data_IF_275842054305
#
_entry.id   IF_275842054305
#
_cell.length_a   1.000
_cell.length_b   1.000
_cell.length_c   1.000
_cell.angle_alpha   90.00
_cell.angle_beta   90.00
_cell.angle_gamma   90.00
#
_symmetry.space_group_name_H-M   'P 1'
#
loop_
_entity.id
_entity.type
_entity.pdbx_description
1 polymer ?
#
# COMPACT_ATOMS: atom_id res chain seq x y z
N UNK A 1 -7.82 3.73 -16.14
CA UNK A 1 -7.43 4.00 -17.84
C UNK A 1 -6.31 3.44 -18.06
N UNK A 2 -5.41 3.97 -17.82
CA UNK A 2 -4.40 3.11 -18.83
C UNK A 2 -3.75 1.26 -18.98
N UNK A 3 -4.36 0.81 -17.90
CA UNK A 3 -4.67 -0.31 -17.39
C UNK A 3 -5.47 -1.06 -18.20
N UNK A 4 -6.62 -0.65 -18.06
CA UNK A 4 -7.82 -1.41 -18.63
C UNK A 4 -7.62 -0.86 -20.58
N UNK A 5 -7.08 -0.09 -20.80
CA UNK A 5 -6.51 0.54 -22.49
C UNK A 5 -5.60 -0.73 -22.92
N UNK A 6 -4.34 -1.26 -21.94
CA UNK A 6 -3.56 -2.02 -22.10
C UNK A 6 -3.84 -3.45 -22.35
N UNK A 7 -5.24 -4.01 -21.59
CA UNK A 7 -5.30 -4.84 -21.07
C UNK A 7 -4.22 -5.35 -20.11
N UNK A 8 -2.92 -5.40 -19.40
CA UNK A 8 -2.13 -5.12 -18.74
C UNK A 8 -2.96 -5.31 -17.71
N UNK A 9 -2.68 -6.88 -16.74
CA UNK A 9 -3.29 -6.53 -14.89
C UNK A 9 -4.68 -6.57 -15.13
N UNK A 10 -5.11 -6.52 -16.07
CA UNK A 10 -6.97 -6.95 -16.14
C UNK A 10 -6.95 -8.23 -16.46
N UNK A 11 -8.66 -9.19 -15.41
CA UNK A 11 -9.22 -10.06 -15.74
C UNK A 11 -9.73 -10.03 -16.84
N UNK A 12 -10.77 -11.52 -17.77
CA UNK A 12 -11.22 -11.36 -18.79
C UNK A 12 -12.03 -10.13 -18.82
N UNK A 13 -13.27 -9.63 -18.05
CA UNK A 13 -14.02 -9.41 -17.59
C UNK A 13 -13.42 -7.64 -17.19
N UNK A 14 -11.71 -7.15 -17.66
CA UNK A 14 -11.58 -5.92 -17.39
C UNK A 14 -11.53 -5.05 -16.56
N UNK A 15 -11.65 -6.24 -15.46
CA UNK A 15 -11.31 -5.21 -13.93
C UNK A 15 -10.06 -5.76 -13.43
N UNK A 16 -8.99 -4.54 -12.59
CA UNK A 16 -7.49 -4.98 -12.14
C UNK A 16 -7.43 -6.07 -11.39
N UNK A 17 -6.68 -7.12 -12.27
CA UNK A 17 -5.97 -8.56 -11.06
C UNK A 17 -5.04 -7.68 -10.56
N UNK A 18 -4.78 -7.02 -9.51
CA UNK A 18 -3.98 -6.82 -8.89
C UNK A 18 -3.66 -7.40 -7.48
N UNK A 19 -2.11 -7.17 -7.08
CA UNK A 19 -1.75 -8.38 -5.94
C UNK A 19 -1.11 -7.17 -5.05
N UNK A 20 -1.14 -6.44 -3.70
CA UNK A 20 -0.46 -4.68 -3.43
C UNK A 20 0.05 -5.90 -2.59
N UNK A 21 1.64 -5.91 -2.19
CA UNK A 21 2.38 -6.36 -1.08
C UNK A 21 3.17 -5.21 -0.74
N UNK A 22 3.59 -5.65 0.66
CA UNK A 22 4.71 -4.41 1.04
C UNK A 22 5.95 -4.28 0.69
N UNK A 23 6.74 -3.19 0.79
CA UNK A 23 8.12 -3.30 0.11
C UNK A 23 9.21 -4.11 0.59
N UNK A 24 9.37 -3.69 1.99
CA UNK A 24 10.00 -4.74 3.35
C UNK A 24 9.86 -6.39 2.90
N UNK A 25 8.12 -6.91 3.04
CA UNK A 25 8.11 -8.09 2.48
C UNK A 25 8.49 -8.41 1.58
N UNK A 26 8.41 -7.74 0.80
CA UNK A 26 8.65 -8.03 -1.02
C UNK A 26 10.49 -8.63 -0.84
N UNK A 27 11.03 -7.50 -0.93
CA UNK A 27 12.63 -7.69 -0.14
C UNK A 27 12.90 -8.58 1.00
N UNK A 28 12.14 -8.78 1.75
CA UNK A 28 12.55 -9.91 3.26
C UNK A 28 12.58 -11.08 2.04
N UNK A 29 11.31 -11.06 1.35
CA UNK A 29 11.02 -12.67 0.57
C UNK A 29 12.20 -12.97 -0.37
N UNK A 30 12.55 -11.85 -1.27
CA UNK A 30 13.70 -11.99 -2.30
C UNK A 30 14.89 -12.25 -1.69
N UNK A 31 15.45 -12.06 -0.28
CA UNK A 31 16.40 -12.39 0.15
C UNK A 31 16.12 -13.90 1.03
N UNK A 32 14.77 -14.15 1.49
CA UNK A 32 14.82 -15.46 1.72
C UNK A 32 15.05 -16.49 0.88
N UNK A 33 14.78 -16.25 -0.74
CA UNK A 33 14.44 -17.04 -1.81
C UNK A 33 15.88 -17.18 -2.20
N UNK A 34 17.10 -16.16 -2.19
CA UNK A 34 18.11 -15.88 -2.04
C UNK A 34 19.16 -16.41 -1.38
N UNK A 35 18.34 -17.26 -0.36
CA UNK A 35 19.39 -17.97 0.62
C UNK A 35 20.22 -16.93 1.58
N UNK A 36 19.65 -15.50 1.48
CA UNK A 36 20.20 -14.46 2.63
C UNK A 36 19.60 -14.54 3.96
N UNK A 37 18.45 -15.31 4.19
CA UNK A 37 18.13 -14.76 5.75
C UNK A 37 17.77 -16.38 5.99
N UNK A 38 18.26 -16.63 5.75
CA UNK A 38 17.93 -18.44 6.07
C UNK A 38 18.41 -18.56 7.60
N UNK A 39 19.20 -17.76 8.31
CA UNK A 39 19.86 -17.45 9.55
C UNK A 39 18.99 -16.96 10.51
N UNK A 40 17.97 -16.41 10.05
CA UNK A 40 16.74 -15.54 10.34
C UNK A 40 15.61 -16.20 11.70
N UNK A 41 15.87 -16.77 12.93
CA UNK A 41 15.17 -16.94 13.50
C UNK A 41 13.46 -16.34 13.68
N UNK A 42 12.29 -17.45 13.93
CA UNK A 42 11.10 -16.73 14.27
C UNK A 42 11.69 -15.76 15.37
N UNK A 43 11.20 -14.45 15.94
CA UNK A 43 11.15 -13.65 17.09
C UNK A 43 12.55 -12.41 16.50
N UNK A 44 13.56 -12.98 15.88
CA UNK A 44 14.42 -11.83 15.29
C UNK A 44 13.98 -10.91 14.55
N UNK A 45 14.41 -9.72 14.89
CA UNK A 45 14.26 -8.36 14.35
C UNK A 45 15.56 -7.75 13.19
N UNK A 46 14.69 -7.10 11.99
CA UNK A 46 15.83 -6.54 11.37
C UNK A 46 15.05 -5.30 10.56
N UNK A 47 15.86 -3.96 10.11
CA UNK A 47 15.78 -3.12 9.71
C UNK A 47 15.76 -3.41 8.06
N UNK A 48 14.56 -2.74 7.65
CA UNK A 48 15.18 -2.53 5.89
C UNK A 48 14.88 -1.20 5.79
N UNK A 49 16.07 -0.49 4.77
CA UNK A 49 16.49 0.54 4.64
C UNK A 49 16.16 0.55 2.67
N UNK A 50 15.17 1.17 2.51
CA UNK A 50 14.83 1.25 1.25
C UNK A 50 15.74 2.71 0.89
N UNK A 51 16.96 2.87 -0.69
CA UNK A 51 17.34 3.48 -0.66
C UNK A 51 16.90 3.81 -2.30
N UNK A 52 15.71 4.81 -2.10
CA UNK A 52 15.02 5.31 -3.70
C UNK A 52 15.59 5.80 -4.36
N UNK A 53 15.14 6.36 -5.33
CA UNK A 53 15.77 7.54 -6.22
C UNK A 53 15.24 8.73 -5.46
N UNK A 54 14.24 8.98 -5.06
CA UNK A 54 13.86 10.12 -4.13
C UNK A 54 13.52 10.50 -2.68
N UNK A 55 13.43 9.61 -2.00
CA UNK A 55 13.39 9.28 -1.10
C UNK A 55 14.51 7.97 0.04
N UNK A 56 14.99 8.09 1.21
CA UNK A 56 15.15 7.05 1.71
C UNK A 56 14.28 6.84 2.99
N UNK A 57 13.71 5.40 3.10
CA UNK A 57 12.92 5.25 4.18
C UNK A 57 13.10 3.80 5.04
N UNK A 58 12.88 4.21 6.46
CA UNK A 58 13.24 2.74 6.76
C UNK A 58 12.30 2.40 7.31
N UNK A 59 12.40 0.85 7.81
CA UNK A 59 11.36 0.34 9.02
C UNK A 59 11.63 -1.04 9.28
N UNK A 60 11.41 -1.38 10.81
CA UNK A 60 11.42 -2.40 11.59
C UNK A 60 10.76 -3.39 11.38
N UNK A 61 10.93 -4.56 11.29
CA UNK A 61 10.56 -5.97 11.46
C UNK A 61 10.65 -6.42 12.48
N UNK A 62 9.95 -7.77 12.79
CA UNK A 62 10.43 -8.92 13.23
C UNK A 62 9.84 -10.52 12.85
N UNK A 63 10.55 -11.35 12.43
CA UNK A 63 10.49 -12.39 11.85
C UNK A 63 9.46 -12.85 12.75
N UNK A 64 7.94 -13.58 12.11
CA UNK A 64 7.32 -14.55 12.54
C UNK A 64 7.52 -15.82 12.34
N UNK A 65 7.35 -16.35 11.38
CA UNK A 65 7.65 -17.37 10.49
C UNK A 65 8.75 -17.07 9.40
N UNK A 66 9.69 -18.17 9.32
CA UNK A 66 10.73 -17.74 8.26
C UNK A 66 9.86 -18.88 6.93
N UNK A 67 8.98 -19.96 7.13
CA UNK A 67 8.52 -20.78 5.83
C UNK A 67 7.39 -21.05 6.30
N UNK A 68 5.90 -20.41 5.51
CA UNK A 68 6.30 -19.22 4.40
C UNK A 68 6.44 -18.13 5.44
N UNK A 69 6.98 -17.19 4.85
CA UNK A 69 7.82 -15.83 5.58
C UNK A 69 6.47 -14.96 5.69
N UNK A 70 6.42 -14.52 7.50
CA UNK A 70 5.30 -13.59 7.65
C UNK A 70 6.78 -12.91 8.39
N UNK A 71 6.21 -11.58 8.58
CA UNK A 71 6.44 -10.39 9.49
C UNK A 71 5.24 -9.95 10.63
N UNK A 72 5.85 -9.31 11.48
CA UNK A 72 4.92 -8.88 12.43
C UNK A 72 4.98 -7.47 11.44
N UNK A 73 3.81 -6.61 12.09
CA UNK A 73 3.52 -5.33 11.88
C UNK A 73 4.69 -4.61 12.47
N UNK A 74 5.47 -3.22 11.48
CA UNK A 74 6.52 -2.65 11.84
C UNK A 74 6.46 -2.12 13.79
N UNK A 75 7.60 -3.02 14.10
CA UNK A 75 7.46 -2.69 15.45
C UNK A 75 8.18 -1.63 16.21
N UNK A 76 8.48 -0.44 15.20
CA UNK A 76 9.34 0.82 15.32
C UNK A 76 8.46 1.72 14.56
N UNK A 77 8.08 2.95 14.57
CA UNK A 77 7.53 3.82 13.84
C UNK A 77 8.72 4.01 12.59
N UNK A 78 8.02 4.18 11.29
CA UNK A 78 8.27 4.29 10.39
C UNK A 78 9.28 5.51 10.42
N UNK A 79 10.07 5.43 9.72
CA UNK A 79 11.52 6.83 9.28
C UNK A 79 11.73 7.48 8.22
N UNK A 80 11.94 8.65 7.86
CA UNK A 80 12.30 8.26 6.21
C UNK A 80 12.78 9.63 6.28
N UNK A 81 13.82 9.85 5.02
CA UNK A 81 14.41 11.35 4.38
C UNK A 81 13.97 10.86 3.28
N UNK A 82 13.87 12.73 2.56
CA UNK A 82 13.65 13.12 1.27
C UNK A 82 14.74 13.41 0.51
N UNK A 83 15.90 12.19 0.84
CA UNK A 83 16.90 12.71 -0.42
C UNK A 83 17.23 11.13 -0.41
N UNK A 84 17.62 10.45 -1.94
CA UNK A 84 17.56 9.96 -2.67
C UNK A 84 19.00 9.20 -3.70
N UNK A 85 19.28 8.78 -4.74
CA UNK A 85 20.41 8.25 -4.98
C UNK A 85 20.00 9.17 -6.53
N UNK A 86 18.84 9.95 -6.82
CA UNK A 86 18.95 11.34 -7.80
C UNK A 86 19.28 12.16 -7.28
N UNK A 87 19.62 12.48 -5.90
CA UNK A 87 20.42 14.24 -5.28
C UNK A 87 21.50 14.28 -6.01
N UNK A 88 22.30 12.83 -6.48
CA UNK A 88 23.75 12.76 -7.18
C UNK A 88 23.41 13.61 -8.06
N UNK A 89 22.43 13.35 -8.99
CA UNK A 89 21.89 13.91 -10.57
C UNK A 89 22.06 15.07 -10.38
N UNK A 90 21.58 15.74 -9.63
CA UNK A 90 21.25 17.34 -9.34
C UNK A 90 22.42 17.89 -9.04
N UNK A 91 23.43 17.44 -7.60
CA UNK A 91 24.90 17.74 -7.76
C UNK A 91 25.61 17.89 -8.59
N UNK A 92 26.04 16.69 -9.65
CA UNK A 92 26.51 16.57 -10.73
C UNK A 92 26.28 18.02 -12.07
N UNK A 93 24.51 17.89 -12.05
CA UNK A 93 24.72 18.94 -12.71
C UNK A 93 24.72 20.12 -12.60
N UNK A 94 24.47 20.41 -11.17
CA UNK A 94 24.70 21.96 -10.51
C UNK A 94 26.35 22.06 -10.84
N UNK A 95 27.38 21.42 -10.60
CA UNK A 95 28.30 21.42 -10.66
C UNK A 95 28.93 21.50 -11.81
N UNK A 96 28.81 20.80 -13.01
CA UNK A 96 29.14 21.21 -14.24
C UNK A 96 28.54 22.45 -14.69
N UNK A 97 27.34 22.46 -14.70
CA UNK A 97 26.27 23.83 -14.86
C UNK A 97 27.28 25.10 -14.69
N UNK A 98 27.65 25.34 -12.84
CA UNK A 98 28.50 26.42 -12.65
C UNK A 98 29.84 26.56 -13.10
N UNK A 99 30.33 25.33 -13.70
CA UNK A 99 32.15 25.45 -14.35
C UNK A 99 31.46 26.32 -15.50
N UNK A 100 31.32 25.44 -16.57
CA UNK A 100 30.71 25.56 -17.78
C UNK A 100 30.28 27.09 -17.82
N UNK A 101 29.49 27.73 -17.02
CA UNK A 101 28.63 29.32 -16.73
C UNK A 101 29.98 29.99 -16.46
N UNK A 102 30.76 29.66 -15.09
CA UNK A 102 32.02 30.35 -15.20
C UNK A 102 33.12 30.43 -16.07
N UNK A 103 33.45 29.74 -16.61
CA UNK A 103 34.69 29.46 -17.42
C UNK A 103 33.79 29.90 -19.52
N UNK A 104 33.09 29.66 -19.18
CA UNK A 104 32.69 29.75 -20.73
C UNK A 104 33.32 28.78 -21.96
N UNK A 105 33.42 27.61 -21.33
CA UNK A 105 34.60 26.77 -21.47
C UNK A 105 33.85 25.91 -22.78
N UNK A 106 32.77 26.36 -23.24
CA UNK A 106 31.89 25.44 -24.88
C UNK A 106 32.41 26.44 -26.00
N UNK A 107 32.54 25.38 -26.95
CA UNK A 107 33.32 26.25 -28.41
C UNK A 107 31.73 26.51 -28.79
N UNK A 108 31.16 27.47 -29.37
CA UNK A 108 29.81 27.60 -29.48
C UNK A 108 29.24 27.31 -31.11
N UNK A 109 30.36 27.24 -32.32
CA UNK A 109 30.56 25.90 -33.08
C UNK A 109 29.72 24.94 -32.99
N UNK A 110 30.23 24.28 -31.92
CA UNK A 110 29.83 22.49 -31.77
C UNK A 110 28.27 22.69 -30.87
N UNK A 111 27.96 23.78 -30.37
CA UNK A 111 26.95 23.91 -28.95
C UNK A 111 25.61 24.07 -30.53
N UNK A 112 25.86 24.94 -31.23
CA UNK A 112 25.27 25.50 -32.47
C UNK A 112 23.36 25.58 -31.61
N UNK A 113 22.22 25.52 -31.77
CA UNK A 113 21.21 25.44 -31.34
C UNK A 113 20.62 25.04 -30.11
N UNK A 114 21.48 23.79 -29.76
CA UNK A 114 21.39 23.55 -28.31
C UNK A 114 20.97 24.40 -27.43
N UNK A 115 20.73 24.43 -26.00
CA UNK A 115 20.84 24.76 -24.93
C UNK A 115 22.51 24.07 -23.43
N UNK A 116 22.93 24.50 -22.87
CA UNK A 116 23.99 24.11 -22.75
C UNK A 116 23.64 23.09 -21.74
N UNK A 117 22.56 23.62 -20.84
CA UNK A 117 21.69 21.91 -20.04
C UNK A 117 21.45 20.53 -21.25
N UNK A 118 20.89 20.87 -22.24
CA UNK A 118 20.42 19.76 -23.15
C UNK A 118 22.14 19.23 -23.66
N UNK A 119 22.92 19.66 -23.71
CA UNK A 119 24.43 19.55 -23.61
C UNK A 119 25.28 18.17 -23.44
N UNK A 120 25.13 19.16 -21.86
CA UNK A 120 25.16 18.63 -20.31
C UNK A 120 24.45 17.44 -19.96
N UNK A 121 23.15 17.05 -20.20
CA UNK A 121 22.33 16.16 -20.43
C UNK A 121 22.88 14.93 -21.11
N UNK A 122 23.03 15.55 -22.68
CA UNK A 122 23.32 14.37 -23.44
C UNK A 122 24.49 13.25 -23.15
N UNK A 123 26.03 14.25 -22.40
CA UNK A 123 27.35 13.83 -22.91
C UNK A 123 27.86 13.94 -21.28
N UNK A 124 27.03 13.83 -20.15
CA UNK A 124 27.53 13.83 -18.98
C UNK A 124 26.31 13.37 -18.46
N UNK A 125 25.13 13.51 -18.10
CA UNK A 125 24.20 12.70 -17.19
C UNK A 125 24.06 11.51 -17.76
N UNK A 126 23.38 11.21 -19.35
CA UNK A 126 23.71 9.93 -19.69
C UNK A 126 24.50 8.93 -18.76
N UNK A 127 26.06 9.59 -18.91
CA UNK A 127 26.99 8.23 -18.53
C UNK A 127 26.98 8.63 -17.36
N UNK A 128 26.73 9.52 -16.69
CA UNK A 128 26.79 9.01 -14.73
C UNK A 128 25.67 8.16 -14.79
N UNK A 129 24.37 8.03 -15.14
CA UNK A 129 23.38 7.60 -14.86
C UNK A 129 23.68 6.12 -14.58
N UNK A 130 24.62 5.40 -15.33
CA UNK A 130 25.28 3.91 -15.17
C UNK A 130 26.68 3.99 -14.44
N UNK A 131 27.34 5.63 -14.07
CA UNK A 131 28.66 5.27 -13.97
C UNK A 131 28.66 5.51 -11.79
N UNK A 132 27.35 6.51 -11.75
CA UNK A 132 27.60 6.53 -10.15
C UNK A 132 27.15 5.54 -9.56
N UNK A 133 26.86 4.33 -10.07
CA UNK A 133 26.51 2.81 -8.89
C UNK A 133 27.89 2.40 -8.75
N UNK A 134 29.23 2.60 -9.96
CA UNK A 134 30.38 1.68 -9.37
C UNK A 134 31.63 2.64 -9.10
N UNK A 135 31.04 4.08 -8.50
CA UNK A 135 32.13 4.96 -7.51
C UNK A 135 32.39 4.18 -6.42
N UNK A 136 33.43 4.09 -5.91
CA UNK A 136 34.04 3.33 -4.53
C UNK A 136 34.17 4.30 -3.85
N UNK A 137 34.98 5.70 -3.88
CA UNK A 137 35.72 6.63 -3.28
C UNK A 137 36.62 5.75 -1.76
N UNK A 138 37.62 5.24 -2.57
CA UNK A 138 38.61 4.30 -1.95
C UNK A 138 39.63 5.04 -1.92
N UNK A 139 40.28 5.02 -3.44
CA UNK A 139 41.56 5.87 -3.56
C UNK A 139 41.49 7.21 -4.18
N UNK A 140 42.35 8.37 -4.16
CA UNK A 140 42.45 9.29 -3.82
C UNK A 140 42.91 9.48 -5.90
N UNK A 141 43.24 8.27 -6.11
CA UNK A 141 43.50 8.43 -8.09
C UNK A 141 42.09 7.96 -8.82
N UNK A 142 40.91 7.61 -8.08
CA UNK A 142 39.61 7.50 -8.82
C UNK A 142 39.47 8.88 -9.61
N UNK A 143 38.75 8.75 -10.41
CA UNK A 143 38.56 9.47 -11.12
C UNK A 143 37.06 9.19 -12.31
N UNK A 144 36.82 10.67 -12.53
CA UNK A 144 35.49 10.00 -13.36
C UNK A 144 35.77 11.04 -14.69
N UNK A 145 34.93 10.62 -15.74
CA UNK A 145 35.99 10.89 -16.99
C UNK A 145 34.55 11.11 -18.24
N UNK A 146 33.94 12.25 -18.36
CA UNK A 146 33.03 12.31 -19.59
C UNK A 146 33.88 13.35 -20.35
N UNK A 147 33.21 12.28 -21.49
CA UNK A 147 33.48 12.97 -22.94
C UNK A 147 32.53 13.78 -23.20
N UNK A 148 32.85 15.13 -23.40
CA UNK A 148 32.33 16.84 -23.77
C UNK A 148 32.92 16.90 -24.86
N UNK A 149 32.13 16.84 -25.88
CA UNK A 149 32.88 17.79 -27.47
C UNK A 149 32.94 19.25 -26.97
N UNK A 150 33.90 20.07 -28.03
CA UNK A 150 34.11 21.55 -27.51
C UNK A 150 33.90 21.53 -26.29
N UNK A 151 34.34 20.96 -24.91
CA UNK A 151 34.84 21.57 -24.36
C UNK A 151 36.14 22.28 -24.50
N UNK A 152 36.74 23.41 -24.34
CA UNK A 152 37.73 23.82 -24.20
C UNK A 152 39.08 24.64 -22.82
N UNK A 153 39.89 23.65 -22.68
CA UNK A 153 40.85 23.57 -21.57
C UNK A 153 40.94 25.04 -21.07
N UNK A 154 40.31 25.26 -20.05
CA UNK A 154 40.96 26.78 -19.50
C UNK A 154 41.49 26.27 -18.11
N UNK A 155 42.35 27.68 -17.05
CA UNK A 155 43.11 27.44 -16.38
C UNK A 155 41.67 27.63 -15.00
N UNK A 156 40.84 26.07 -15.08
CA UNK A 156 39.99 26.28 -13.52
C UNK A 156 41.06 25.83 -12.66
N UNK A 157 40.50 26.25 -11.56
CA UNK A 157 41.54 26.08 -10.04
C UNK A 157 41.27 24.31 -9.89
N UNK A 158 40.44 23.62 -10.36
CA UNK A 158 40.75 22.27 -9.90
C UNK A 158 40.84 21.49 -10.83
N UNK A 159 40.95 21.87 -12.12
CA UNK A 159 41.32 21.02 -13.30
C UNK A 159 40.58 19.68 -14.11
N UNK A 160 39.11 20.25 -13.62
CA UNK A 160 37.89 19.48 -14.25
C UNK A 160 37.66 19.41 -15.94
N UNK A 161 37.61 20.75 -16.35
CA UNK A 161 37.30 21.15 -17.59
C UNK A 161 39.08 21.04 -18.21
N UNK A 162 38.94 20.01 -19.10
CA UNK A 162 40.15 19.75 -20.31
C UNK A 162 39.82 19.54 -21.68
N UNK A 163 40.46 19.67 -22.60
CA UNK A 163 40.30 19.38 -24.30
C UNK A 163 39.62 18.12 -24.41
N UNK A 164 38.03 18.47 -24.76
CA UNK A 164 37.35 17.44 -25.43
C UNK A 164 36.40 16.78 -24.00
N UNK A 165 36.75 16.70 -22.68
CA UNK A 165 36.40 16.45 -21.36
C UNK A 165 36.40 17.02 -20.02
N UNK A 166 35.49 16.50 -19.47
CA UNK A 166 35.50 16.89 -17.75
C UNK A 166 35.57 15.65 -17.28
N UNK A 167 36.53 16.31 -16.06
CA UNK A 167 36.87 15.27 -15.09
C UNK A 167 36.73 15.37 -13.72
N UNK A 168 36.26 14.24 -13.01
CA UNK A 168 35.79 14.75 -12.10
C UNK A 168 36.87 13.96 -11.00
N UNK A 169 37.67 14.59 -10.10
CA UNK A 169 38.39 14.18 -9.13
C UNK A 169 37.77 13.28 -8.23
N UNK A 170 38.42 12.72 -6.98
CA UNK A 170 38.13 12.34 -5.70
C UNK A 170 37.37 13.20 -5.07
N UNK A 171 38.00 14.03 -4.88
CA UNK A 171 37.42 15.28 -4.16
C UNK A 171 36.17 15.85 -4.69
N UNK A 172 36.01 16.08 -5.51
CA UNK A 172 34.60 15.97 -6.50
C UNK A 172 33.63 15.18 -6.46
N UNK A 173 33.64 13.75 -6.38
CA UNK A 173 33.22 12.67 -6.19
C UNK A 173 32.57 12.86 -4.72
N UNK A 174 33.88 13.22 -4.01
CA UNK A 174 33.19 12.84 -2.18
C UNK A 174 32.20 14.07 -2.43
N UNK A 175 32.56 15.27 -2.86
CA UNK A 175 31.42 16.26 -2.95
C UNK A 175 30.06 16.56 -3.59
N UNK A 176 30.15 15.81 -4.14
CA UNK A 176 28.94 14.85 -4.94
C UNK A 176 28.10 13.87 -3.84
N UNK A 177 28.98 13.19 -3.48
CA UNK A 177 28.06 11.80 -2.42
C UNK A 177 27.84 12.21 -1.12
N UNK A 178 28.77 12.74 -0.65
CA UNK A 178 28.86 13.52 0.99
C UNK A 178 27.41 13.37 1.56
N UNK A 179 26.53 14.44 0.83
CA UNK A 179 25.27 14.75 1.89
C UNK A 179 24.05 13.38 1.57
N UNK A 180 24.13 12.80 0.92
CA UNK A 180 23.29 11.69 0.55
C UNK A 180 23.88 11.00 1.43
N UNK A 181 24.83 9.98 1.25
CA UNK A 181 25.71 9.06 2.46
C UNK A 181 25.76 9.61 3.86
N UNK A 182 25.84 10.69 4.23
CA UNK A 182 25.89 10.89 5.59
C UNK A 182 24.48 10.74 5.52
N UNK A 183 23.31 11.11 5.14
CA UNK A 183 21.98 11.34 5.72
C UNK A 183 21.62 9.74 5.45
N UNK A 184 21.96 8.69 4.64
CA UNK A 184 21.72 7.22 5.23
C UNK A 184 21.79 6.88 6.22
N UNK A 185 23.11 7.50 6.32
CA UNK A 185 24.03 6.71 7.04
C UNK A 185 23.31 7.03 8.67
N UNK A 186 23.04 8.25 8.62
CA UNK A 186 22.71 8.71 10.21
C UNK A 186 21.16 8.17 10.36
N UNK A 187 19.93 8.15 9.40
CA UNK A 187 18.86 7.30 9.30
C UNK A 187 19.33 6.06 9.65
N UNK A 188 20.19 5.31 8.99
CA UNK A 188 20.23 3.69 9.58
C UNK A 188 20.71 3.72 11.16
N UNK A 189 21.61 5.25 11.71
CA UNK A 189 22.35 4.76 12.72
C UNK A 189 21.26 5.23 14.02
N UNK A 190 20.03 5.83 13.33
CA UNK A 190 18.75 6.69 13.97
C UNK A 190 18.00 5.10 14.11
N UNK A 191 17.47 4.67 13.54
CA UNK A 191 17.16 3.06 13.69
C UNK A 191 17.78 2.11 14.43
N UNK A 192 18.88 1.53 13.92
CA UNK A 192 19.61 1.10 15.11
C UNK A 192 19.28 1.45 16.68
N UNK A 193 19.46 2.42 17.20
CA UNK A 193 19.94 3.37 18.50
C UNK A 193 18.55 3.14 18.87
N UNK A 194 17.31 3.61 18.34
CA UNK A 194 15.98 3.78 18.68
C UNK A 194 15.83 2.44 18.69
N UNK A 195 16.03 1.08 18.14
CA UNK A 195 15.84 -0.30 18.19
C UNK A 195 16.71 -0.68 19.77
N UNK A 196 17.48 0.03 20.22
CA UNK A 196 18.46 -0.55 20.80
C UNK A 196 17.84 0.26 22.28
N UNK A 197 17.51 1.53 21.96
CA UNK A 197 16.35 2.18 23.09
C UNK A 197 15.41 1.52 23.65
N UNK A 198 14.46 0.95 22.95
CA UNK A 198 13.15 0.49 23.03
C UNK A 198 13.64 -1.43 23.76
N UNK A 199 14.41 -1.18 23.87
CA UNK A 199 15.19 -3.06 24.14
C UNK A 199 14.67 -4.14 23.33
N UNK A 200 14.83 -3.79 21.65
CA UNK A 200 14.37 -4.78 20.55
C UNK A 200 15.85 -4.31 19.82
N UNK A 201 16.87 -4.56 20.17
CA UNK A 201 17.78 -5.26 19.42
C UNK A 201 17.80 -5.68 18.41
N UNK A 202 18.47 -5.03 16.72
CA UNK A 202 18.44 -5.67 15.48
C UNK A 202 19.44 -7.13 15.29
N UNK A 203 18.98 -8.09 14.92
CA UNK A 203 19.74 -9.21 14.02
C UNK A 203 19.93 -8.73 13.27
N UNK A 204 19.40 -7.84 12.22
CA UNK A 204 19.91 -7.69 10.83
C UNK A 204 19.27 -6.36 10.21
N UNK A 205 20.15 -5.54 9.34
CA UNK A 205 19.54 -4.16 8.25
C UNK A 205 20.00 -4.65 6.90
N UNK A 206 18.55 -4.37 6.22
CA UNK A 206 19.12 -4.79 4.92
C UNK A 206 18.42 -3.47 3.52
N UNK A 207 19.26 -3.28 3.52
CA UNK A 207 19.34 -2.38 2.29
C UNK A 207 18.84 -2.65 0.65
N UNK A 208 17.89 -1.91 0.39
CA UNK A 208 16.91 -2.01 -0.82
C UNK A 208 17.07 -0.75 -1.97
N UNK A 209 16.44 -1.01 -2.73
CA UNK A 209 15.96 -0.01 -3.74
C UNK A 209 16.79 0.18 -4.62
N UNK A 210 17.13 0.76 -5.57
CA UNK A 210 18.59 0.86 -7.09
C UNK A 210 19.31 2.11 -6.14
N UNK A 211 19.28 3.00 -4.91
CA UNK A 211 20.42 3.48 -4.43
C UNK A 211 21.07 2.94 -3.81
N UNK A 212 20.63 1.58 -3.39
CA UNK A 212 21.64 0.82 -2.43
C UNK A 212 22.71 0.07 -3.12
N UNK A 213 22.49 0.15 -4.43
CA UNK A 213 24.00 -0.64 -5.44
C UNK A 213 24.71 0.23 -5.93
N UNK A 214 24.73 1.48 -5.05
CA UNK A 214 25.77 2.35 -5.42
C UNK A 214 27.41 1.59 -4.00
N UNK A 215 28.20 1.77 -4.58
CA UNK A 215 29.68 1.03 -4.19
C UNK A 215 30.08 1.91 -2.80
N UNK A 216 29.92 3.23 -3.09
CA UNK A 216 29.97 4.16 -2.19
C UNK A 216 29.42 4.12 -0.89
N UNK A 217 27.99 4.11 -1.37
CA UNK A 217 26.86 3.87 -0.26
C UNK A 217 27.17 2.85 0.83
N UNK A 218 27.13 1.49 0.22
CA UNK A 218 27.46 -0.03 0.92
C UNK A 218 28.77 -0.11 1.62
N UNK A 219 30.14 0.60 1.07
CA UNK A 219 30.88 1.25 1.64
C UNK A 219 31.21 1.71 2.87
N UNK A 220 30.46 3.04 2.94
CA UNK A 220 30.54 3.81 3.86
C UNK A 220 29.54 3.55 4.70
N UNK A 221 28.72 3.31 4.62
CA UNK A 221 27.41 2.55 5.38
C UNK A 221 27.88 1.39 6.71
N UNK A 222 28.65 0.18 5.83
CA UNK A 222 29.10 -0.71 6.55
C UNK A 222 30.44 0.11 7.65
N UNK A 223 31.25 0.62 7.10
CA UNK A 223 32.46 0.92 7.84
C UNK A 223 32.14 1.90 9.20
N UNK A 224 30.74 2.98 8.60
CA UNK A 224 30.04 3.62 10.02
C UNK A 224 29.60 2.76 10.86
N UNK A 225 28.80 1.93 10.73
CA UNK A 225 28.05 0.86 11.91
C UNK A 225 28.91 -0.48 12.08
N UNK A 226 29.93 -0.50 11.55
CA UNK A 226 31.26 -1.20 12.27
C UNK A 226 31.75 0.01 13.48
N UNK A 227 32.33 0.96 13.14
CA UNK A 227 33.03 1.96 13.99
C UNK A 227 32.20 2.31 15.17
N UNK A 228 30.74 2.30 14.69
CA UNK A 228 30.08 2.92 16.00
C UNK A 228 29.77 1.39 16.60
N UNK A 229 29.60 0.08 16.95
CA UNK A 229 29.30 -0.82 17.42
C UNK A 229 30.04 -0.80 18.57
N UNK A 230 29.55 -0.79 19.83
CA UNK A 230 30.12 -0.53 21.28
C UNK A 230 29.93 -2.24 21.36
N UNK A 231 30.74 -2.67 22.53
CA UNK A 231 30.97 -3.85 22.97
C UNK A 231 29.85 -4.20 23.77
N UNK A 232 28.49 -3.56 23.45
CA UNK A 232 27.20 -4.27 23.97
C UNK A 232 26.33 -5.01 22.84
N UNK A 233 26.77 -4.41 21.42
CA UNK A 233 26.67 -5.02 20.01
C UNK A 233 27.51 -6.97 20.37
N UNK A 234 26.86 -7.68 20.40
CA UNK A 234 26.99 -9.25 21.08
C UNK A 234 27.84 -9.32 19.87
N UNK A 235 29.20 -10.35 20.58
CA UNK A 235 30.13 -10.70 19.16
C UNK A 235 29.86 -11.72 18.69
N UNK A 236 28.51 -12.39 18.79
CA UNK A 236 28.09 -13.46 17.96
C UNK A 236 27.08 -12.62 16.82
N UNK A 237 27.41 -12.71 15.94
CA UNK A 237 26.32 -11.95 14.68
C UNK A 237 26.20 -10.59 14.98
N UNK A 238 25.59 -10.02 13.37
CA UNK A 238 25.75 -10.58 12.13
C UNK A 238 26.62 -9.91 11.07
N UNK A 239 26.49 -10.92 10.00
CA UNK A 239 26.66 -10.86 8.42
C UNK A 239 26.72 -9.58 8.08
N UNK A 240 26.44 -8.12 8.09
CA UNK A 240 26.11 -6.92 7.59
C UNK A 240 27.22 -6.46 6.53
N UNK A 241 26.41 -6.09 5.65
CA UNK A 241 25.33 -5.81 5.16
C UNK A 241 25.17 -6.92 3.98
N UNK A 242 23.82 -7.49 3.95
CA UNK A 242 23.43 -8.51 2.39
C UNK A 242 22.93 -7.89 1.46
N UNK A 243 23.49 -7.46 0.65
CA UNK A 243 23.26 -6.78 -0.33
C UNK A 243 22.10 -7.58 -1.26
N UNK A 244 21.06 -6.93 -1.27
CA UNK A 244 20.09 -7.12 -2.85
C UNK A 244 20.99 -6.93 -4.45
N UNK A 245 20.23 -7.33 -5.52
CA UNK A 245 19.97 -6.59 -6.29
C UNK A 245 18.79 -5.50 -6.06
N UNK A 246 19.70 -4.29 -5.22
CA UNK A 246 18.84 -3.51 -4.57
C UNK A 246 17.72 -2.94 -6.31
N UNK A 247 17.62 -2.67 -6.83
CA UNK A 247 16.98 -2.11 -8.16
C UNK A 247 15.59 -3.03 -8.27
N UNK A 248 16.26 -4.64 -8.25
CA UNK A 248 14.95 -5.72 -8.45
C UNK A 248 14.61 -6.26 -7.47
N UNK A 249 14.97 -6.37 -6.18
CA UNK A 249 14.64 -7.61 -5.30
C UNK A 249 13.47 -6.99 -4.39
N UNK A 250 12.99 -6.07 -4.87
CA UNK A 250 11.32 -5.38 -3.73
C UNK A 250 10.09 -6.05 -5.14
N UNK A 251 10.93 -5.99 -6.68
CA UNK A 251 9.78 -6.33 -7.68
C UNK A 251 9.95 -8.14 -7.62
N UNK A 252 11.24 -8.88 -7.80
CA UNK A 252 11.23 -9.89 -7.34
C UNK A 252 10.42 -10.42 -6.64
N UNK A 253 10.50 -9.94 -5.40
CA UNK A 253 9.76 -10.58 -4.02
C UNK A 253 8.28 -10.48 -4.34
N UNK A 254 7.65 -8.87 -4.89
CA UNK A 254 6.72 -9.37 -5.25
C UNK A 254 5.83 -10.08 -6.17
N UNK A 255 6.74 -10.84 -7.19
CA UNK A 255 6.19 -11.50 -8.20
C UNK A 255 6.20 -12.51 -7.40
N UNK A 256 7.67 -13.12 -6.75
CA UNK A 256 7.31 -14.59 -5.88
C UNK A 256 6.19 -14.55 -4.44
N UNK A 257 6.08 -13.31 -4.48
CA UNK A 257 4.44 -13.55 -3.82
C UNK A 257 3.31 -13.45 -4.18
N UNK A 258 3.42 -13.02 -5.69
CA UNK A 258 1.54 -13.24 -6.44
C UNK A 258 2.07 -14.71 -6.72
N UNK A 259 2.85 -15.84 -7.06
CA UNK A 259 3.13 -16.52 -7.80
C UNK A 259 2.79 -17.87 -6.67
N UNK A 260 2.76 -17.14 -5.22
CA UNK A 260 2.14 -18.08 -4.25
C UNK A 260 0.95 -17.51 -3.21
N UNK A 261 -0.27 -17.69 -4.01
CA UNK A 261 -1.20 -16.70 -2.95
C UNK A 261 -1.47 -17.55 -1.84
N UNK A 262 -1.52 -19.11 -1.79
CA UNK A 262 -1.75 -19.84 -0.68
C UNK A 262 -1.31 -19.35 0.96
N UNK A 263 -0.01 -18.27 0.76
CA UNK A 263 0.79 -18.20 2.01
C UNK A 263 0.50 -16.47 2.01
N UNK A 264 -0.56 -15.63 1.62
CA UNK A 264 -0.65 -14.34 1.65
C UNK A 264 -1.22 -13.71 3.05
N UNK A 265 -0.93 -13.27 3.42
CA UNK A 265 -0.88 -12.22 4.78
C UNK A 265 -2.65 -12.37 5.09
N UNK A 266 -3.23 -12.69 6.31
CA UNK A 266 -4.43 -12.66 6.61
C UNK A 266 -4.73 -11.04 7.24
N UNK A 267 -5.42 -10.34 6.75
CA UNK A 267 -5.89 -8.97 6.85
C UNK A 267 -7.00 -8.61 7.48
N UNK A 268 -7.08 -7.44 8.21
CA UNK A 268 -8.22 -7.38 9.25
C UNK A 268 -8.54 -5.81 8.41
N UNK A 269 -10.13 -6.20 8.69
CA UNK A 269 -10.88 -4.75 7.69
C UNK A 269 -10.68 -3.90 8.81
N UNK A 270 -10.06 -2.35 8.29
CA UNK A 270 -10.22 -1.06 8.86
C UNK A 270 -11.03 -0.27 8.79
N UNK A 271 -12.28 -0.50 8.12
CA UNK A 271 -13.29 -0.14 7.59
C UNK A 271 -14.58 -1.18 7.85
N UNK A 272 -15.39 -0.81 8.79
CA UNK A 272 -17.22 -1.55 8.78
C UNK A 272 -18.07 -1.32 7.31
N UNK A 273 -18.79 -2.51 6.89
CA UNK A 273 -19.12 -2.38 5.68
C UNK A 273 -20.35 -2.86 6.34
N UNK A 274 -21.83 -1.63 6.19
CA UNK A 274 -23.12 -2.09 6.33
C UNK A 274 -24.38 -1.98 5.14
N UNK A 275 -25.44 -2.49 5.79
CA UNK A 275 -26.77 -2.66 4.77
C UNK A 275 -27.86 -1.86 5.49
N UNK A 276 -28.25 -0.60 4.77
CA UNK A 276 -29.36 0.17 5.03
C UNK A 276 -31.01 -0.62 5.53
N UNK A 277 -31.18 -0.55 6.39
CA UNK A 277 -32.52 -1.62 6.43
C UNK A 277 -33.54 -0.67 7.06
N UNK A 278 -35.34 -1.31 7.23
CA UNK A 278 -35.69 -1.01 7.84
C UNK A 278 -36.03 -2.23 8.57
N UNK A 279 -36.42 -1.74 10.29
CA UNK A 279 -36.38 -2.50 11.18
C UNK A 279 -37.53 -2.41 11.54
N UNK A 280 -38.93 -3.53 11.85
CA UNK A 280 -40.31 -3.57 12.19
C UNK A 280 -40.29 -3.04 13.76
N UNK A 281 -40.93 -2.58 14.26
CA UNK A 281 -41.28 -1.55 15.95
C UNK A 281 -41.98 -3.32 16.29
N UNK A 282 -42.43 -3.85 16.08
CA UNK A 282 -42.81 -5.54 16.37
C UNK A 282 -41.96 -6.77 16.80
N UNK A 283 -40.55 -6.64 16.10
CA UNK A 283 -39.93 -7.75 16.04
C UNK A 283 -39.02 -7.93 17.87
N UNK A 284 -39.00 -8.95 18.22
CA UNK A 284 -38.59 -8.97 19.47
C UNK A 284 -37.16 -8.78 19.59
N UNK A 285 -36.57 -9.15 18.70
CA UNK A 285 -34.96 -8.81 18.80
C UNK A 285 -34.91 -6.84 18.99
N UNK A 286 -35.82 -5.79 19.12
CA UNK A 286 -36.08 -4.82 19.07
C UNK A 286 -35.86 -4.50 20.88
N UNK A 287 -36.34 -5.74 21.36
CA UNK A 287 -36.23 -5.00 23.30
C UNK A 287 -34.54 -4.19 23.29
N UNK A 288 -33.81 -4.99 23.08
CA UNK A 288 -32.50 -3.98 22.99
C UNK A 288 -32.02 -2.65 22.17
N UNK A 289 -33.40 -2.42 21.25
CA UNK A 289 -33.50 -1.25 20.92
C UNK A 289 -33.86 -0.17 20.76
N UNK A 290 -34.99 -0.43 22.31
CA UNK A 290 -36.46 0.40 22.88
C UNK A 290 -35.27 1.36 24.09
N UNK A 291 -34.14 1.11 24.19
CA UNK A 291 -33.49 2.02 25.14
C UNK A 291 -32.75 3.45 24.02
N UNK A 292 -33.06 3.31 23.27
CA UNK A 292 -31.59 3.76 21.85
C UNK A 292 -33.05 5.15 21.18
N UNK A 293 -32.58 6.37 21.46
CA UNK A 293 -33.10 7.38 20.54
C UNK A 293 -33.44 7.37 19.23
N UNK A 294 -34.50 6.85 18.98
CA UNK A 294 -34.92 6.86 17.37
C UNK A 294 -36.43 7.46 17.28
N UNK A 295 -36.01 7.70 15.51
CA UNK A 295 -37.04 8.48 14.97
C UNK A 295 -37.86 6.89 14.49
N UNK A 296 -38.91 6.96 15.26
CA UNK A 296 -40.19 6.00 14.72
C UNK A 296 -40.73 6.75 13.28
N UNK A 297 -40.65 5.98 12.48
CA UNK A 297 -42.32 6.64 11.18
C UNK A 297 -43.11 5.87 11.17
N UNK A 298 -44.12 6.05 12.10
CA UNK A 298 -45.75 5.55 10.94
C UNK A 298 -45.79 5.24 9.70
N UNK A 299 -45.84 3.53 9.14
CA UNK A 299 -45.44 3.65 8.04
C UNK A 299 -46.85 4.06 7.28
N UNK A 300 -47.15 4.67 5.91
CA UNK A 300 -48.09 5.07 5.38
C UNK A 300 -49.40 4.11 4.77
N UNK A 301 -48.81 2.70 5.13
CA UNK A 301 -49.45 1.54 4.53
C UNK A 301 -50.53 1.15 5.72
N UNK A 302 -49.82 0.90 6.57
CA UNK A 302 -50.00 -0.45 7.66
C UNK A 302 -50.37 -0.01 9.53
N UNK A 303 -50.58 1.61 9.37
CA UNK A 303 -50.41 1.77 10.75
C UNK A 303 -49.71 1.23 11.61
N UNK A 304 -48.38 0.23 11.57
CA UNK A 304 -47.02 0.26 11.93
C UNK A 304 -45.70 1.03 11.98
N UNK A 305 -45.42 1.09 13.60
CA UNK A 305 -44.04 2.03 13.26
C UNK A 305 -42.82 1.04 12.70
N UNK A 306 -42.06 1.59 12.12
CA UNK A 306 -40.86 1.22 11.79
C UNK A 306 -39.41 2.12 11.84
N UNK A 307 -38.35 1.23 11.80
CA UNK A 307 -37.38 2.36 12.25
C UNK A 307 -36.39 2.15 10.94
N UNK A 308 -36.61 3.15 10.24
CA UNK A 308 -36.23 3.39 8.41
C UNK A 308 -34.84 3.95 8.56
N UNK A 309 -33.96 3.54 7.86
CA UNK A 309 -32.21 3.89 8.30
C UNK A 309 -31.58 3.17 8.89
N UNK A 310 -31.47 2.20 9.73
CA UNK A 310 -30.94 1.59 10.32
C UNK A 310 -30.03 0.89 9.55
N UNK A 311 -28.74 0.59 10.51
CA UNK A 311 -27.48 0.43 9.31
C UNK A 311 -27.14 -1.15 10.25
N UNK A 312 -26.90 -2.15 9.90
CA UNK A 312 -26.80 -3.61 9.84
C UNK A 312 -25.25 -3.66 9.14
N UNK A 313 -24.15 -3.52 10.53
CA UNK A 313 -22.60 -3.77 10.09
C UNK A 313 -22.37 -4.85 9.41
N UNK A 314 -22.61 -5.57 8.42
CA UNK A 314 -22.05 -6.99 7.89
C UNK A 314 -20.43 -7.80 7.92
N UNK A 315 -19.85 -6.64 8.20
CA UNK A 315 -18.41 -6.85 8.32
C UNK A 315 -18.00 -5.70 9.29
N UNK A 316 -17.07 -5.86 10.14
CA UNK A 316 -17.13 -4.45 11.15
C UNK A 316 -15.81 -4.87 11.19
N UNK A 317 -15.00 -3.08 11.31
CA UNK A 317 -13.64 -2.68 11.57
C UNK A 317 -13.09 -3.73 12.61
N UNK A 318 -11.79 -4.33 12.60
CA UNK A 318 -11.45 -5.09 13.90
C UNK A 318 -11.66 -6.15 13.27
N UNK A 319 -12.93 -6.90 12.92
CA UNK A 319 -13.13 -8.24 12.66
C UNK A 319 -11.52 -8.84 12.18
N UNK A 320 -11.84 -10.93 13.15
CA UNK A 320 -10.51 -11.14 13.09
C UNK A 320 -9.76 -11.22 11.61
N UNK A 321 -8.92 -12.07 11.08
CA UNK A 321 -7.91 -12.44 9.99
C UNK A 321 -9.51 -12.75 8.65
N UNK A 322 -9.39 -11.79 7.80
CA UNK A 322 -9.93 -12.17 6.75
C UNK A 322 -9.23 -13.15 5.79
N UNK A 323 -9.41 -14.14 4.93
CA UNK A 323 -8.73 -15.17 3.80
C UNK A 323 -8.60 -13.76 2.37
N UNK A 324 -8.02 -13.80 1.32
CA UNK A 324 -7.59 -13.10 0.45
C UNK A 324 -8.92 -13.07 -0.32
N UNK A 325 -10.08 -14.05 -0.05
CA UNK A 325 -10.96 -14.13 -0.71
C UNK A 325 -12.18 -14.04 0.30
N UNK A 326 -13.03 -13.43 1.01
CA UNK A 326 -14.33 -13.61 1.58
C UNK A 326 -15.25 -13.62 1.27
N UNK A 327 -16.28 -14.61 1.87
CA UNK A 327 -17.48 -14.57 1.02
C UNK A 327 -18.14 -14.09 2.69
N UNK A 328 -19.23 -13.52 2.26
CA UNK A 328 -20.27 -12.81 3.49
C UNK A 328 -21.85 -13.25 2.32
N UNK A 329 -22.74 -13.82 3.46
CA UNK A 329 -24.38 -14.09 2.87
C UNK A 329 -24.94 -13.42 3.64
N UNK A 330 -25.80 -12.55 3.05
CA UNK A 330 -26.44 -11.29 3.40
C UNK A 330 -28.12 -12.33 3.03
N UNK A 331 -29.15 -11.89 3.74
CA UNK A 331 -30.57 -12.40 3.34
C UNK A 331 -31.27 -11.30 3.97
N UNK A 332 -32.25 -10.91 2.82
CA UNK A 332 -33.44 -9.95 3.07
C UNK A 332 -34.88 -10.29 2.96
N UNK A 333 -35.89 -9.89 3.12
CA UNK A 333 -37.04 -9.82 3.09
C UNK A 333 -37.82 -8.31 2.39
N UNK A 334 -38.50 -8.58 1.14
CA UNK A 334 -39.20 -7.32 0.40
C UNK A 334 -40.64 -7.32 1.05
N UNK A 335 -41.35 -6.24 1.84
CA UNK A 335 -42.46 -6.17 2.21
C UNK A 335 -42.90 -5.22 0.53
N UNK A 336 -43.36 -5.71 0.10
CA UNK A 336 -44.50 -5.34 -1.41
C UNK A 336 -45.82 -5.11 -1.44
N UNK A 337 -46.56 -3.92 -1.83
CA UNK A 337 -47.56 -3.60 -1.51
C UNK A 337 -48.88 -4.56 -2.60
N UNK A 338 -49.66 -4.91 -2.53
CA UNK A 338 -50.57 -5.35 -3.37
C UNK A 338 -51.17 -4.09 -4.35
N UNK A 339 -51.04 -3.08 -4.26
CA UNK A 339 -51.08 -1.52 -5.60
C UNK A 339 -49.95 -1.72 -6.45
N UNK A 340 -48.84 -2.65 -5.67
CA UNK A 340 -47.62 -1.70 -6.46
C UNK A 340 -47.22 -2.39 -7.72
N UNK A 341 -46.86 -0.94 -8.65
CA UNK A 341 -46.91 -1.20 -10.20
C UNK A 341 -45.61 -2.19 -10.26
N UNK A 342 -44.69 -1.42 -9.60
CA UNK A 342 -42.90 -1.97 -9.62
C UNK A 342 -42.94 -2.78 -8.43
N UNK A 343 -42.40 -4.23 -8.69
CA UNK A 343 -41.86 -4.86 -7.58
C UNK A 343 -40.24 -4.51 -7.90
N UNK A 344 -39.61 -3.24 -7.71
CA UNK A 344 -38.60 -2.86 -7.73
C UNK A 344 -37.98 -2.17 -6.32
N UNK A 345 -36.75 -2.41 -5.82
CA UNK A 345 -36.11 -2.35 -3.95
C UNK A 345 -34.93 -1.79 -4.79
N UNK A 346 -34.12 -0.96 -3.26
CA UNK A 346 -32.92 -1.06 -3.47
C UNK A 346 -32.10 -1.20 -2.31
N UNK A 347 -31.30 -1.95 -2.13
CA UNK A 347 -30.16 -1.76 -0.52
C UNK A 347 -29.06 -1.56 -1.28
N UNK A 348 -28.98 -0.31 0.15
CA UNK A 348 -27.99 0.44 -0.04
C UNK A 348 -26.70 0.49 1.07
N UNK A 349 -25.88 0.45 0.41
CA UNK A 349 -24.54 0.02 1.39
C UNK A 349 -23.56 1.07 2.10
N UNK A 350 -23.55 1.06 3.21
CA UNK A 350 -22.38 1.89 3.88
C UNK A 350 -20.92 1.59 4.36
N UNK A 351 -20.31 2.96 3.96
CA UNK A 351 -19.13 2.27 4.85
C UNK A 351 -18.48 2.96 6.51
N UNK A 352 -17.54 2.53 7.26
CA UNK A 352 -16.86 3.83 8.24
C UNK A 352 -16.55 2.59 8.55
N UNK A 353 -14.97 4.29 9.34
CA UNK A 353 -13.44 4.13 9.68
C UNK A 353 -13.95 4.01 11.13
N UNK A 354 -15.27 3.96 11.91
CA UNK A 354 -15.86 4.08 13.31
C UNK A 354 -16.97 3.09 13.98
N UNK A 355 -17.65 3.05 12.99
CA UNK A 355 -19.09 2.56 13.23
C UNK A 355 -18.88 1.10 13.65
N UNK A 356 -19.74 0.23 14.49
CA UNK A 356 -19.22 -1.38 14.42
C UNK A 356 -20.79 -1.61 15.35
N UNK A 357 -21.25 -1.21 15.82
CA UNK A 357 -22.84 -1.37 16.61
C UNK A 357 -23.82 -1.13 15.64
N UNK A 358 -24.41 -2.12 15.50
CA UNK A 358 -25.93 -2.65 14.61
C UNK A 358 -26.85 -1.56 14.91
N UNK A 359 -27.93 -1.63 14.16
CA UNK A 359 -29.11 -1.23 13.92
C UNK A 359 -29.12 0.61 14.45
N UNK A 360 -28.66 1.39 14.28
CA UNK A 360 -28.56 2.55 14.80
C UNK A 360 -28.85 3.66 13.50
N UNK A 361 -29.83 4.21 13.26
CA UNK A 361 -30.78 4.91 12.37
C UNK A 361 -28.90 6.02 12.02
N UNK A 362 -29.14 6.30 10.00
CA UNK A 362 -28.21 7.23 9.66
C UNK A 362 -27.76 8.64 10.65
N UNK A 363 -28.90 8.77 11.18
CA UNK A 363 -29.08 10.17 11.39
C UNK A 363 -28.37 10.34 12.89
N UNK A 364 -28.74 8.73 13.84
CA UNK A 364 -28.21 8.64 15.25
C UNK A 364 -27.06 9.06 15.36
N UNK A 365 -26.61 9.63 16.76
CA UNK A 365 -24.73 10.15 16.87
C UNK A 365 -24.45 8.61 16.87
N UNK A 366 -23.96 7.45 16.89
CA UNK A 366 -23.35 6.62 16.58
C UNK A 366 -22.78 6.67 15.49
N UNK A 367 -23.78 7.05 13.74
CA UNK A 367 -23.45 6.85 12.76
C UNK A 367 -23.38 8.13 11.90
N UNK A 368 -23.78 9.39 12.96
CA UNK A 368 -23.96 10.76 12.25
C UNK A 368 -22.82 11.25 12.01
N UNK A 369 -22.44 11.89 10.80
CA UNK A 369 -21.29 12.29 10.55
C UNK A 369 -19.77 10.60 10.42
N UNK A 370 -20.53 10.15 10.26
CA UNK A 370 -19.00 8.80 10.61
C UNK A 370 -19.37 7.79 9.14
N UNK A 371 -20.54 8.16 8.13
CA UNK A 371 -20.56 6.97 7.38
C UNK A 371 -20.80 7.58 6.19
N UNK A 372 -19.96 6.57 5.26
CA UNK A 372 -20.18 7.05 3.80
C UNK A 372 -21.17 6.29 2.76
N UNK A 373 -21.86 6.74 2.42
CA UNK A 373 -22.96 5.43 1.12
C UNK A 373 -21.72 5.04 -0.02
N UNK A 374 -21.58 3.76 -0.12
CA UNK A 374 -20.46 2.66 -0.69
C UNK A 374 -21.10 2.80 -1.85
N UNK A 375 -22.78 2.47 -2.45
CA UNK A 375 -23.54 2.27 -3.33
C UNK A 375 -24.46 1.45 -2.64
N UNK A 376 -25.46 1.13 -4.40
CA UNK A 376 -26.72 0.33 -3.97
C UNK A 376 -27.29 -0.72 -5.03
N UNK A 377 -27.56 -1.80 -4.63
CA UNK A 377 -27.67 -2.70 -5.53
C UNK A 377 -29.30 -2.25 -5.52
N UNK A 378 -29.40 -2.65 -7.10
CA UNK A 378 -31.15 -2.61 -7.36
C UNK A 378 -31.96 -4.16 -7.48
N UNK A 379 -33.05 -4.97 -6.86
CA UNK A 379 -33.56 -5.80 -6.69
C UNK A 379 -34.82 -5.92 -7.74
N UNK A 380 -34.61 -6.11 -8.57
CA UNK A 380 -35.67 -6.55 -9.50
C UNK A 380 -36.71 -8.01 -9.52
N UNK A 381 -37.71 -7.76 -8.91
CA UNK A 381 -38.59 -8.74 -8.32
C UNK A 381 -39.78 -9.45 -9.52
N UNK A 382 -39.93 -7.83 -10.72
CA UNK A 382 -41.03 -7.72 -11.69
C UNK A 382 -41.72 -9.04 -11.91
N UNK A 383 -40.29 -10.29 -12.27
CA UNK A 383 -40.64 -11.35 -12.83
C UNK A 383 -41.29 -12.49 -11.63
N UNK A 384 -41.46 -12.00 -10.61
CA UNK A 384 -42.44 -13.10 -9.34
C UNK A 384 -43.93 -12.72 -9.65
N UNK A 385 -44.21 -11.43 -9.99
CA UNK A 385 -45.73 -10.95 -10.41
C UNK A 385 -46.61 -12.51 -11.18
N UNK A 386 -47.64 -12.53 -10.66
CA UNK A 386 -48.23 -13.75 -11.14
C UNK A 386 -47.96 -14.98 -10.69
N UNK A 387 -46.55 -15.10 -10.13
CA UNK A 387 -45.93 -16.72 -10.33
C UNK A 387 -45.94 -17.07 -9.14
N UNK A 388 -45.78 -16.33 -7.69
CA UNK A 388 -45.62 -16.81 -6.67
C UNK A 388 -47.11 -16.33 -6.13
N UNK A 389 -47.18 -17.54 -4.79
CA UNK A 389 -48.33 -17.43 -4.04
C UNK A 389 -47.62 -16.35 -2.72
N UNK A 390 -47.99 -14.70 -2.63
CA UNK A 390 -47.16 -14.35 -1.65
C UNK A 390 -47.42 -13.97 -0.31
N UNK A 391 -47.10 -14.29 0.62
CA UNK A 391 -47.46 -14.83 2.45
C UNK A 391 -48.07 -13.02 2.48
N UNK A 392 -49.43 -12.97 3.02
CA UNK A 392 -49.74 -11.71 3.76
C UNK A 392 -48.70 -12.10 5.16
N UNK A 393 -48.09 -11.08 5.55
CA UNK A 393 -48.03 -11.05 7.22
C UNK A 393 -49.68 -11.40 8.30
N UNK A 394 -48.35 -12.86 8.84
CA UNK A 394 -49.96 -12.48 10.80
C UNK A 394 -50.17 -11.42 10.98
N UNK A 395 -49.84 -10.28 10.94
CA UNK A 395 -50.13 -8.99 11.83
C UNK A 395 -51.62 -8.89 11.46
N UNK A 396 -52.57 -9.18 10.49
CA UNK A 396 -53.60 -8.88 9.85
C UNK A 396 -53.38 -7.19 9.85
N UNK A 397 -53.09 -6.58 9.93
CA UNK A 397 -53.24 -4.86 9.07
C UNK A 397 -52.48 -4.05 8.27
N UNK A 398 -52.99 -4.56 7.21
CA UNK A 398 -52.41 -3.78 5.57
C UNK A 398 -52.05 -5.03 4.56
N UNK A 399 -52.62 -4.78 3.51
CA UNK A 399 -52.54 -5.45 2.10
C UNK A 399 -51.22 -5.16 1.42
N UNK A 400 -50.25 -6.14 2.53
CA UNK A 400 -48.59 -6.49 1.98
C UNK A 400 -48.58 -7.72 1.93
N UNK A 401 -47.45 -7.96 1.47
CA UNK A 401 -47.07 -8.92 0.69
C UNK A 401 -45.27 -9.21 1.18
N UNK A 402 -45.09 -10.40 1.85
CA UNK A 402 -43.84 -10.59 1.87
C UNK A 402 -42.88 -11.25 0.98
N UNK A 403 -41.84 -11.20 0.80
CA UNK A 403 -41.40 -11.46 -0.51
C UNK A 403 -39.93 -11.79 -0.37
N UNK A 404 -39.43 -13.13 -0.08
CA UNK A 404 -37.98 -13.20 -0.06
C UNK A 404 -38.01 -14.59 0.63
N UNK A 405 -36.51 -15.37 1.55
CA UNK A 405 -35.46 -14.24 1.53
C UNK A 405 -34.72 -14.07 -0.21
N UNK A 406 -34.59 -13.18 -0.47
CA UNK A 406 -33.48 -12.79 -1.46
C UNK A 406 -32.45 -12.76 -0.64
N UNK A 407 -31.33 -13.99 -1.41
CA UNK A 407 -30.14 -13.86 -0.97
C UNK A 407 -29.03 -13.03 -1.56
N UNK A 408 -28.49 -12.29 -1.23
CA UNK A 408 -27.04 -11.17 -1.44
C UNK A 408 -26.21 -12.14 -1.31
N UNK A 409 -25.29 -13.01 -2.09
CA UNK A 409 -24.02 -12.77 -1.59
C UNK A 409 -22.97 -12.25 -2.18
N UNK A 410 -22.05 -11.87 -1.17
CA UNK A 410 -21.01 -10.85 -1.22
C UNK A 410 -19.74 -11.27 -1.60
N UNK A 411 -18.71 -11.25 -2.58
CA UNK A 411 -17.23 -11.42 -2.42
C UNK A 411 -16.61 -10.42 -2.26
N UNK A 412 -15.80 -10.33 -0.87
CA UNK A 412 -14.87 -9.35 -0.45
C UNK A 412 -13.27 -9.94 -0.90
N UNK A 413 -13.06 -9.06 -1.90
CA UNK A 413 -11.52 -9.18 -2.39
C UNK A 413 -10.83 -8.21 -1.78
N UNK A 414 -9.43 -8.14 -2.10
CA UNK A 414 -8.55 -7.04 -1.65
C UNK A 414 -8.74 -5.86 -2.27
N UNK A 415 -9.89 -5.31 -3.31
CA UNK A 415 -10.02 -4.19 -3.67
C UNK A 415 -11.50 -3.95 -4.08
N UNK A 416 -12.18 -4.91 -4.07
CA UNK A 416 -13.11 -5.03 -4.78
C UNK A 416 -14.36 -5.97 -3.72
N UNK A 417 -15.61 -5.38 -3.89
CA UNK A 417 -16.44 -5.90 -2.93
C UNK A 417 -17.75 -6.10 -4.30
N UNK A 418 -18.04 -7.54 -4.42
CA UNK A 418 -18.93 -8.46 -5.80
C UNK A 418 -20.30 -8.61 -4.64
N UNK A 419 -21.31 -8.12 -5.36
CA UNK A 419 -22.61 -8.32 -4.92
C UNK A 419 -23.14 -9.54 -5.89
N UNK A 420 -23.85 -10.36 -5.68
CA UNK A 420 -25.00 -11.15 -6.78
C UNK A 420 -26.07 -11.20 -5.91
N UNK A 421 -27.13 -11.11 -6.26
CA UNK A 421 -28.82 -11.43 -5.81
C UNK A 421 -28.82 -13.07 -6.45
N UNK A 422 -29.61 -13.24 -6.10
CA UNK A 422 -30.24 -14.36 -6.20
C UNK A 422 -31.64 -14.42 -5.10
N UNK A 423 -32.71 -15.43 -6.07
CA UNK A 423 -34.05 -15.47 -5.44
C UNK A 423 -33.84 -17.13 -5.73
N UNK A 424 -34.48 -18.34 -5.03
CA UNK A 424 -34.26 -19.72 -4.96
C UNK A 424 -33.25 -19.94 -5.28
N UNK A 425 -32.44 -19.78 -5.73
CA UNK A 425 -31.17 -20.52 -6.41
C UNK A 425 -30.64 -19.72 -7.99
N UNK A 426 -31.98 -18.92 -8.22
CA UNK A 426 -31.56 -18.16 -9.92
C UNK A 426 -31.52 -17.03 -9.46
N UNK A 427 -30.22 -16.62 -10.26
CA UNK A 427 -29.81 -15.26 -10.29
C UNK A 427 -30.58 -13.74 -10.94
N UNK A 428 -30.87 -13.21 -9.77
CA UNK A 428 -31.38 -12.01 -10.11
C UNK A 428 -31.12 -10.83 -11.48
N UNK A 429 -31.41 -11.14 -12.91
CA UNK A 429 -30.66 -9.83 -13.94
C UNK A 429 -30.74 -8.43 -13.25
N UNK A 430 -29.47 -7.97 -13.31
CA UNK A 430 -29.15 -6.49 -13.20
C UNK A 430 -28.68 -6.67 -11.76
N UNK A 431 -28.61 -6.89 -11.01
CA UNK A 431 -28.66 -7.52 -9.72
C UNK A 431 -26.60 -7.78 -8.99
N UNK A 432 -26.21 -7.23 -10.35
CA UNK A 432 -24.24 -7.85 -10.24
C UNK A 432 -23.99 -6.30 -9.84
N UNK A 433 -23.42 -5.65 -9.04
CA UNK A 433 -22.72 -4.56 -8.49
C UNK A 433 -21.03 -4.98 -7.79
N UNK A 434 -20.36 -3.73 -8.22
CA UNK A 434 -18.93 -3.90 -8.03
C UNK A 434 -18.24 -2.33 -7.47
N UNK A 435 -17.73 -2.34 -6.05
CA UNK A 435 -17.30 -1.16 -5.56
C UNK A 435 -15.72 -1.13 -5.19
N UNK A 436 -14.93 -0.32 -5.50
CA UNK A 436 -13.56 -0.87 -5.16
C UNK A 436 -13.48 -0.10 -3.61
N UNK A 437 -12.75 -0.77 -2.72
CA UNK A 437 -12.81 -0.47 -1.19
C UNK A 437 -11.10 -0.42 -1.00
N UNK A 438 -10.04 -0.40 -1.83
CA UNK A 438 -8.87 -0.26 -1.57
C UNK A 438 -8.33 0.29 -0.48
N UNK A 439 -9.23 1.73 -0.20
CA UNK A 439 -8.38 2.26 1.23
C UNK A 439 -9.61 1.23 2.60
N UNK A 440 -10.04 0.35 2.38
CA UNK A 440 -11.13 -0.81 3.36
C UNK A 440 -9.39 -1.37 4.34
N UNK A 441 -8.75 -1.74 3.79
CA UNK A 441 -7.82 -2.78 4.34
C UNK A 441 -6.28 -2.59 4.89
N UNK A 442 -5.91 -2.61 6.33
CA UNK A 442 -4.59 -2.44 6.68
C UNK A 442 -4.20 -4.14 7.33
N UNK A 443 -3.00 -4.75 6.97
CA UNK A 443 -2.30 -5.65 7.47
C UNK A 443 -2.20 -5.39 9.00
N UNK A 444 -2.85 -5.93 9.57
CA UNK A 444 -2.99 -5.84 11.21
C UNK A 444 -2.52 -7.18 12.12
N UNK A 445 -1.99 -8.31 12.90
CA UNK A 445 -2.03 -9.26 13.41
C UNK A 445 -3.08 -9.52 14.29
N UNK A 446 -3.10 -11.39 14.67
CA UNK A 446 -3.44 -11.29 15.17
C UNK A 446 -2.51 -11.50 16.90
N UNK A 447 -3.87 -10.65 17.26
CA UNK A 447 -3.10 -11.06 19.16
C UNK A 447 -3.07 -12.59 19.70
N UNK A 448 -2.07 -13.30 19.47
CA UNK A 448 -2.53 -14.64 20.74
C UNK A 448 -2.09 -14.24 21.89
N UNK A 449 -3.75 -14.36 22.71
CA UNK A 449 -3.98 -14.16 24.32
C UNK A 449 -2.75 -15.62 24.47
N UNK A 450 -1.89 -14.84 25.04
CA UNK A 450 -1.27 -16.04 26.27
C UNK A 450 -1.87 -16.54 27.24
N UNK A 451 -2.31 -17.45 27.46
CA UNK A 451 -2.34 -18.34 28.48
C UNK A 451 -0.69 -19.43 28.50
#
# INVERSE_FOLDING_TARGET
MAMQVLEFGCTTRGEPNLTLVNEAEAAALHLLHCGQLEDLMPRDRFAVVDCGGGTTDSGVYQLREQRPLRLKKEILPPNGIAIGAASLDDRLFDLVSGDISKHNCIDPALLGNRSIESYIREFIMLAWEHRKRSVELTTREEKVVFMFPGMKSQSDTRGRVQDGRYVLSYDDLCDIFKDWIQAVTQLTGDVIQLAFDKGMPLNKVMFVGGGSDAAALRRYVVKEIESNSSPNFSQESPKWPRLTDGARGVAAGAVERVADKSHSPKRFTTISIGVEKIIPAVNDEVTTIKDRYFTEVQNKTDELYSYPWCVEWLLKKGQGPLPAEYKLNYQDFFDILETEESWRDTLKFHVSEECTEDFYQLHHPKNRGKTKQLGRLEIDLGFLKGTIVLQRREDGKGSFYMVGPVIVDMVLTNHHLEFKASYKGKALEGSEANFNITAAFHHLEQVSTSR
#
